data_IF_348520046839
#
_entry.id   IF_348520046839
#
_cell.length_a   1.000
_cell.length_b   1.000
_cell.length_c   1.000
_cell.angle_alpha   90.00
_cell.angle_beta   90.00
_cell.angle_gamma   90.00
#
_symmetry.space_group_name_H-M   'P 1'
#
loop_
_entity.id
_entity.type
_entity.pdbx_description
1 polymer ?
#
# COMPACT_ATOMS: atom_id res chain seq x y z
N UNK A 1 -1.69 -14.06 -29.63
CA UNK A 1 -1.29 -15.38 -28.90
C UNK A 1 0.16 -15.20 -28.28
N UNK A 2 1.39 -14.72 -28.99
CA UNK A 2 2.61 -14.62 -29.18
C UNK A 2 3.08 -13.18 -27.41
N UNK A 3 1.92 -12.66 -27.62
CA UNK A 3 1.68 -11.50 -25.97
C UNK A 3 1.74 -12.01 -24.83
N UNK A 4 0.40 -13.41 -25.13
CA UNK A 4 0.51 -14.08 -23.55
C UNK A 4 1.06 -14.75 -22.89
N UNK A 5 1.91 -15.42 -23.91
CA UNK A 5 3.80 -16.11 -23.27
C UNK A 5 4.53 -14.90 -22.61
N UNK A 6 4.61 -13.88 -23.25
CA UNK A 6 5.59 -12.92 -22.68
C UNK A 6 4.48 -12.24 -21.27
N UNK A 7 3.62 -12.18 -21.40
CA UNK A 7 2.95 -11.32 -20.09
C UNK A 7 2.92 -12.34 -18.74
N UNK A 8 2.80 -14.00 -19.00
CA UNK A 8 3.13 -14.75 -17.79
C UNK A 8 4.80 -14.10 -17.34
N UNK A 9 6.06 -14.10 -17.96
CA UNK A 9 6.61 -13.42 -17.07
C UNK A 9 6.74 -12.29 -16.52
N UNK A 10 5.67 -11.73 -16.64
CA UNK A 10 5.60 -10.15 -15.77
C UNK A 10 4.54 -11.00 -14.42
N UNK A 11 3.74 -11.75 -14.30
CA UNK A 11 3.19 -12.18 -13.31
C UNK A 11 3.71 -11.93 -11.74
N UNK A 12 5.01 -12.27 -11.41
CA UNK A 12 5.18 -11.95 -10.34
C UNK A 12 5.42 -9.82 -9.73
N UNK A 13 5.45 -9.23 -10.79
CA UNK A 13 5.03 -8.24 -10.84
C UNK A 13 3.74 -7.46 -10.79
N UNK A 14 2.72 -8.20 -11.48
CA UNK A 14 1.66 -7.46 -11.97
C UNK A 14 0.38 -8.03 -10.92
N UNK A 15 0.66 -9.26 -9.84
CA UNK A 15 0.06 -9.42 -9.13
C UNK A 15 0.33 -8.86 -8.18
N UNK A 16 1.36 -8.54 -7.00
CA UNK A 16 1.41 -7.68 -6.26
C UNK A 16 0.85 -6.23 -6.43
N UNK A 17 1.26 -5.80 -7.55
CA UNK A 17 0.65 -4.04 -8.01
C UNK A 17 -0.95 -4.38 -8.12
N UNK A 18 -1.40 -5.14 -8.62
CA UNK A 18 -3.03 -5.71 -9.18
C UNK A 18 -3.79 -6.06 -7.87
N UNK A 19 -2.78 -6.58 -6.44
CA UNK A 19 -3.15 -6.37 -5.38
C UNK A 19 -3.50 -5.22 -4.57
N UNK A 20 -2.28 -4.47 -5.12
CA UNK A 20 -2.16 -3.21 -4.64
C UNK A 20 -3.65 -2.13 -4.78
N UNK A 21 -3.29 -2.20 -6.07
CA UNK A 21 -4.53 -1.10 -6.87
C UNK A 21 -6.18 -1.89 -5.92
N UNK A 22 -6.28 -2.71 -6.07
CA UNK A 22 -7.49 -3.57 -5.60
C UNK A 22 -7.96 -2.63 -3.99
N UNK A 23 -6.76 -3.12 -3.05
CA UNK A 23 -6.50 -2.94 -2.09
C UNK A 23 -6.92 -1.05 -1.82
N UNK A 24 -6.65 -0.41 -2.76
CA UNK A 24 -6.50 0.88 -3.05
C UNK A 24 -7.79 1.59 -3.38
N UNK A 25 -8.65 0.45 -3.98
CA UNK A 25 -10.27 1.13 -4.68
C UNK A 25 -11.02 0.73 -3.25
N UNK A 26 -10.56 -0.34 -2.25
CA UNK A 26 -11.64 -0.77 -1.00
C UNK A 26 -10.78 0.40 -0.14
N UNK A 27 -10.06 1.10 0.08
CA UNK A 27 -9.69 2.29 0.61
C UNK A 27 -10.26 3.41 0.18
N UNK A 28 -10.03 3.63 -1.14
CA UNK A 28 -10.76 4.57 -1.56
C UNK A 28 -12.67 4.70 -1.56
N UNK A 29 -12.97 3.71 -1.48
CA UNK A 29 -14.59 3.35 -1.09
C UNK A 29 -14.71 3.45 0.02
N UNK A 30 -14.03 3.13 1.15
CA UNK A 30 -14.24 3.90 2.79
C UNK A 30 -13.83 5.21 2.94
N UNK A 31 -12.88 5.67 2.54
CA UNK A 31 -12.94 7.12 2.30
C UNK A 31 -13.99 8.16 1.74
N UNK A 32 -14.99 7.34 0.76
CA UNK A 32 -16.00 7.94 0.26
C UNK A 32 -17.57 7.29 1.52
N UNK A 33 -17.40 6.22 1.99
CA UNK A 33 -18.23 5.84 2.66
C UNK A 33 -17.94 6.72 4.29
N UNK A 34 -17.12 7.25 4.73
CA UNK A 34 -16.90 8.26 6.12
C UNK A 34 -17.50 9.37 5.57
N UNK A 35 -17.39 9.92 3.91
CA UNK A 35 -17.87 11.11 3.06
C UNK A 35 -19.31 11.01 3.57
N UNK A 36 -20.06 10.13 3.88
CA UNK A 36 -21.56 9.44 3.71
C UNK A 36 -21.65 9.52 2.33
N UNK A 37 -20.67 8.81 1.09
CA UNK A 37 -20.93 8.11 0.16
C UNK A 37 -21.06 6.47 0.28
N UNK A 38 -22.16 5.78 0.43
CA UNK A 38 -22.12 4.17 0.80
C UNK A 38 -22.37 3.90 -0.85
N UNK A 39 -21.50 3.46 -1.51
CA UNK A 39 -20.84 2.67 -2.38
C UNK A 39 -20.63 1.41 -2.18
N UNK A 40 -21.58 0.21 -3.23
CA UNK A 40 -20.58 -0.59 -3.23
C UNK A 40 -19.57 -1.40 -3.82
N UNK A 41 -18.58 -1.36 -2.68
CA UNK A 41 -17.34 -1.91 -3.22
C UNK A 41 -16.92 -2.75 -4.43
N UNK A 42 -17.77 -3.93 -4.21
CA UNK A 42 -18.15 -5.53 -5.50
C UNK A 42 -17.88 -3.99 -6.90
N UNK A 43 -19.02 -3.32 -6.86
CA UNK A 43 -19.61 -2.89 -8.66
C UNK A 43 -18.48 -1.71 -8.70
N UNK A 44 -17.67 -0.93 -8.08
CA UNK A 44 -16.74 0.00 -7.89
C UNK A 44 -15.21 -0.59 -8.03
N UNK A 45 -14.98 -1.80 -7.93
CA UNK A 45 -13.86 -2.46 -8.25
C UNK A 45 -14.43 -3.33 -9.80
N UNK A 46 -15.41 -3.85 -9.76
CA UNK A 46 -15.80 -4.20 -11.07
C UNK A 46 -15.39 -3.29 -12.50
N UNK A 47 -16.26 -1.88 -11.88
CA UNK A 47 -16.00 -1.06 -13.10
C UNK A 47 -14.38 -0.62 -13.48
N UNK A 48 -13.67 -0.43 -12.30
CA UNK A 48 -12.51 -0.08 -12.62
C UNK A 48 -11.88 -1.40 -13.07
N UNK A 49 -11.79 -2.68 -12.76
CA UNK A 49 -11.13 -3.92 -13.64
C UNK A 49 -11.92 -3.89 -14.94
N UNK A 50 -13.14 -3.36 -15.35
CA UNK A 50 -13.69 -3.34 -16.97
C UNK A 50 -13.00 -2.37 -17.80
N UNK A 51 -12.99 -1.16 -16.64
CA UNK A 51 -11.71 0.36 -17.71
C UNK A 51 -10.70 0.08 -17.79
N UNK A 52 -10.03 -0.86 -17.18
CA UNK A 52 -8.39 -1.49 -17.06
C UNK A 52 -8.55 -2.29 -18.36
N UNK A 53 -9.14 -3.00 -18.32
CA UNK A 53 -9.32 -4.23 -19.28
C UNK A 53 -9.58 -3.36 -21.02
N UNK A 54 -10.37 -2.38 -20.98
CA UNK A 54 -10.90 -1.64 -22.14
C UNK A 54 -9.62 -0.57 -22.46
N UNK A 55 -9.10 0.02 -21.27
CA UNK A 55 -7.84 0.59 -21.67
C UNK A 55 -6.71 0.02 -22.24
N UNK A 56 -6.74 -1.30 -21.59
CA UNK A 56 -5.41 -2.27 -22.12
C UNK A 56 -5.17 -2.83 -23.69
N UNK A 57 -6.84 -2.92 -24.12
CA UNK A 57 -7.39 -3.06 -25.70
C UNK A 57 -7.38 -2.22 -26.01
N UNK A 58 -7.20 -0.88 -25.75
CA UNK A 58 -6.95 0.44 -26.80
C UNK A 58 -5.40 0.55 -26.22
N UNK A 59 -4.39 -0.19 -25.95
CA UNK A 59 -2.99 0.09 -25.68
C UNK A 59 -2.50 1.29 -24.43
N UNK A 60 -3.32 0.89 -23.31
CA UNK A 60 -3.12 1.99 -22.25
C UNK A 60 -2.16 0.63 -21.69
N UNK A 61 -1.30 1.49 -20.86
CA UNK A 61 0.22 0.30 -20.16
C UNK A 61 -0.20 0.21 -18.19
N UNK A 62 -1.20 1.52 -17.80
CA UNK A 62 -1.28 1.75 -16.50
C UNK A 62 -2.69 0.52 -16.03
N UNK A 63 -2.73 0.13 -14.67
CA UNK A 63 -3.79 -0.22 -13.98
C UNK A 63 -4.83 0.96 -14.28
N UNK A 64 -6.25 1.19 -14.26
CA UNK A 64 -6.85 2.22 -13.51
C UNK A 64 -7.36 1.61 -12.13
N UNK A 65 -7.35 2.97 -11.01
CA UNK A 65 -7.77 2.91 -9.79
C UNK A 65 -8.70 4.23 -9.49
N UNK A 66 -9.67 4.32 -8.60
CA UNK A 66 -10.43 5.30 -7.93
C UNK A 66 -9.95 6.44 -7.72
N UNK A 67 -10.27 7.67 -7.97
CA UNK A 67 -9.47 8.63 -7.16
C UNK A 67 -9.73 8.82 -6.29
N UNK A 68 -8.48 8.94 -5.15
CA UNK A 68 -8.22 9.45 -4.18
C UNK A 68 -9.22 10.46 -3.95
N UNK A 69 -9.43 10.97 -3.04
CA UNK A 69 -10.23 12.83 -2.29
C UNK A 69 -11.04 12.80 -2.52
N UNK A 70 -12.24 11.95 -2.54
CA UNK A 70 -13.75 12.10 -2.67
C UNK A 70 -13.99 13.12 -1.17
N UNK A 71 -14.03 12.32 -0.03
CA UNK A 71 -14.51 13.51 1.22
C UNK A 71 -14.08 15.30 0.66
N UNK A 72 -12.79 15.43 0.14
CA UNK A 72 -12.34 17.05 0.07
C UNK A 72 -13.19 17.59 -1.41
N UNK A 73 -13.21 16.50 -1.95
CA UNK A 73 -14.24 17.44 -3.54
C UNK A 73 -15.80 17.59 -3.10
N UNK A 74 -16.14 16.69 -2.57
CA UNK A 74 -17.64 16.78 -1.94
C UNK A 74 -17.78 18.07 -1.11
N UNK A 75 -16.77 17.89 -0.33
CA UNK A 75 -16.64 19.52 0.97
C UNK A 75 -16.63 20.68 -0.16
N UNK A 76 -16.18 20.53 -1.08
CA UNK A 76 -15.91 21.55 -2.18
C UNK A 76 -17.77 21.91 -2.91
N UNK A 77 -18.88 20.81 -2.39
CA UNK A 77 -19.62 20.74 -3.16
C UNK A 77 -19.63 20.04 -4.48
N UNK A 78 -18.93 19.23 -4.87
CA UNK A 78 -18.77 18.33 -6.38
C UNK A 78 -19.74 17.54 -6.26
N UNK A 79 -20.11 16.67 -7.10
CA UNK A 79 -22.00 16.09 -7.22
C UNK A 79 -21.20 15.24 -8.57
N UNK A 80 -22.36 14.37 -8.74
CA UNK A 80 -22.04 13.32 -10.25
C UNK A 80 -21.52 13.80 -11.54
N UNK A 81 -21.95 15.46 -11.73
CA UNK A 81 -22.26 16.00 -12.58
C UNK A 81 -20.20 16.39 -12.86
N UNK A 82 -19.92 16.78 -11.90
CA UNK A 82 -18.61 16.90 -12.17
C UNK A 82 -17.86 15.98 -12.48
N UNK A 83 -17.46 14.94 -11.52
CA UNK A 83 -17.21 14.10 -12.23
C UNK A 83 -17.31 13.42 -13.63
N UNK A 84 -18.91 13.37 -14.28
CA UNK A 84 -18.67 13.45 -15.25
C UNK A 84 -18.02 13.93 -16.43
N UNK A 85 -18.13 15.09 -15.99
CA UNK A 85 -17.70 16.20 -17.32
C UNK A 85 -16.28 16.17 -16.60
N UNK A 86 -15.45 16.19 -15.84
CA UNK A 86 -13.97 15.90 -15.54
C UNK A 86 -13.59 14.27 -16.11
N UNK A 87 -13.95 13.37 -16.48
CA UNK A 87 -13.81 12.11 -17.19
C UNK A 87 -14.01 12.18 -18.55
N UNK A 88 -14.93 12.86 -18.89
CA UNK A 88 -14.88 13.78 -20.57
C UNK A 88 -14.18 14.65 -21.03
N UNK A 89 -13.74 15.59 -20.14
CA UNK A 89 -12.90 16.39 -20.38
C UNK A 89 -11.24 15.80 -20.61
N UNK A 90 -11.03 15.12 -19.37
CA UNK A 90 -9.42 14.47 -19.06
C UNK A 90 -9.26 13.30 -20.76
N UNK A 91 -10.70 12.40 -20.52
CA UNK A 91 -10.32 11.53 -21.96
C UNK A 91 -10.51 12.26 -23.63
N UNK A 92 -11.30 13.08 -23.38
CA UNK A 92 -11.21 13.72 -24.87
C UNK A 92 -9.37 14.53 -24.30
N UNK A 93 -9.23 15.26 -23.63
CA UNK A 93 -8.17 15.77 -23.46
C UNK A 93 -7.12 14.31 -24.13
N UNK A 94 -6.89 13.29 -23.45
CA UNK A 94 -6.16 12.61 -23.48
C UNK A 94 -6.11 11.83 -25.11
N UNK A 95 -7.36 11.70 -25.87
CA UNK A 95 -7.63 11.63 -27.22
C UNK A 95 -7.45 12.56 -28.13
N UNK A 96 -7.41 13.96 -27.67
CA UNK A 96 -7.33 14.74 -28.81
C UNK A 96 -5.24 15.63 -28.33
N UNK A 97 -4.91 15.48 -27.42
CA UNK A 97 -3.75 15.56 -26.98
C UNK A 97 -3.48 17.21 -26.20
N UNK A 98 -4.72 17.48 -26.39
CA UNK A 98 -4.52 19.22 -25.48
C UNK A 98 -4.15 18.85 -23.92
N UNK A 99 -4.55 17.97 -23.01
CA UNK A 99 -4.18 17.28 -21.75
C UNK A 99 -2.68 17.74 -21.45
N UNK A 100 -1.95 17.18 -22.63
CA UNK A 100 -0.50 17.43 -22.25
C UNK A 100 -0.02 18.62 -22.52
N UNK A 101 -0.36 19.73 -23.12
CA UNK A 101 0.08 20.94 -23.50
C UNK A 101 -1.03 21.58 -21.99
N UNK A 102 -2.01 21.43 -21.68
CA UNK A 102 -2.27 22.16 -20.31
C UNK A 102 -0.88 21.25 -18.88
N UNK A 103 -0.48 20.14 -19.18
CA UNK A 103 0.15 20.00 -17.92
C UNK A 103 1.55 20.80 -17.87
N UNK A 104 2.21 20.89 -19.49
CA UNK A 104 3.75 21.78 -19.72
C UNK A 104 3.55 23.32 -19.01
N UNK A 105 1.93 23.89 -19.48
CA UNK A 105 2.35 25.02 -18.25
C UNK A 105 1.78 24.81 -16.84
N UNK A 106 1.32 24.33 -16.60
CA UNK A 106 1.35 24.03 -15.24
C UNK A 106 2.77 24.10 -14.53
N UNK A 107 3.34 25.32 -13.42
CA UNK A 107 4.25 24.69 -12.70
C UNK A 107 4.59 23.97 -12.29
N UNK A 108 5.91 23.21 -12.56
CA UNK A 108 5.94 21.94 -11.47
C UNK A 108 6.38 22.04 -10.04
N UNK A 109 6.63 23.10 -9.81
CA UNK A 109 6.64 23.93 -8.01
C UNK A 109 5.31 24.08 -7.85
N UNK A 110 4.38 24.10 -8.41
CA UNK A 110 2.84 24.42 -7.54
C UNK A 110 2.33 22.67 -7.28
N UNK A 111 2.78 21.95 -8.49
CA UNK A 111 2.23 20.56 -7.49
C UNK A 111 2.67 20.02 -6.74
N UNK A 112 3.73 20.16 -5.69
CA UNK A 112 3.95 19.70 -4.61
C UNK A 112 2.98 19.95 -3.35
N UNK A 113 2.99 21.77 -3.75
CA UNK A 113 2.05 22.10 -2.22
C UNK A 113 0.49 21.38 -2.36
N UNK A 114 0.45 21.08 -3.49
CA UNK A 114 -1.01 20.67 -3.14
C UNK A 114 -0.99 19.18 -2.68
N UNK A 115 -0.19 18.47 -3.55
CA UNK A 115 -0.05 17.45 -3.17
C UNK A 115 0.18 16.96 -1.57
N UNK A 116 0.82 17.84 -1.08
CA UNK A 116 1.15 17.71 0.26
C UNK A 116 -0.27 18.16 1.04
N UNK A 117 -0.87 19.02 0.61
CA UNK A 117 -2.18 19.62 1.36
C UNK A 117 -3.12 18.23 1.42
N UNK A 118 -3.24 17.65 0.61
CA UNK A 118 -4.20 16.61 0.03
C UNK A 118 -3.79 15.07 1.11
N UNK A 119 -2.67 15.27 0.80
CA UNK A 119 -1.79 14.14 2.16
C UNK A 119 -2.18 14.35 3.40
N UNK A 120 -1.72 15.55 3.98
CA UNK A 120 -2.58 15.77 4.98
C UNK A 120 -3.92 15.95 5.52
N UNK A 121 -5.12 16.03 4.18
CA UNK A 121 -6.31 16.14 4.99
C UNK A 121 -6.38 14.42 4.89
N UNK A 122 -5.89 13.89 4.05
CA UNK A 122 -6.44 11.92 4.29
C UNK A 122 -5.30 11.78 5.69
N UNK A 123 -4.46 12.13 6.04
CA UNK A 123 -3.88 11.76 7.29
C UNK A 123 -4.46 12.50 8.58
N UNK A 124 -4.88 13.52 8.60
CA UNK A 124 -5.74 14.08 9.45
C UNK A 124 -7.06 13.06 9.61
N UNK A 125 -7.94 12.78 8.25
CA UNK A 125 -9.05 12.03 8.07
C UNK A 125 -8.78 10.82 8.78
N UNK A 126 -7.32 10.20 8.93
CA UNK A 126 -7.55 8.88 9.14
C UNK A 126 -7.41 8.60 10.61
N UNK A 127 -7.15 9.79 11.35
CA UNK A 127 -6.98 9.75 12.97
C UNK A 127 -7.82 9.97 13.49
N UNK A 128 -9.22 11.18 12.51
CA UNK A 128 -10.37 11.54 12.88
C UNK A 128 -11.62 10.17 12.57
N UNK A 129 -11.43 9.88 11.66
CA UNK A 129 -12.36 8.70 11.91
C UNK A 129 -12.36 7.13 11.98
N UNK A 130 -11.14 7.59 13.25
CA UNK A 130 -11.02 5.79 14.04
C UNK A 130 -11.17 6.45 15.46
N UNK A 131 -11.34 5.40 16.45
CA UNK A 131 -11.35 5.42 17.62
C UNK A 131 -10.41 6.38 18.28
N UNK A 132 -10.12 6.99 19.05
CA UNK A 132 -8.49 7.42 19.67
C UNK A 132 -7.52 6.69 19.89
N UNK A 133 -8.25 5.45 20.82
CA UNK A 133 -7.27 4.37 20.89
C UNK A 133 -6.86 3.77 19.81
N UNK A 134 -7.13 3.63 18.75
CA UNK A 134 -6.76 2.93 17.48
C UNK A 134 -5.41 4.08 16.92
N UNK A 135 -5.79 5.34 17.17
CA UNK A 135 -4.18 6.20 16.87
C UNK A 135 -3.03 5.93 17.09
N UNK A 136 -2.46 4.87 17.86
CA UNK A 136 -1.40 4.25 17.77
C UNK A 136 -1.05 3.06 16.48
N UNK A 137 -1.85 2.60 15.89
CA UNK A 137 -1.93 1.94 14.87
C UNK A 137 -2.46 2.86 13.50
N UNK A 138 -2.92 3.58 13.51
CA UNK A 138 -3.06 4.99 12.53
C UNK A 138 -1.43 5.50 12.41
N UNK A 139 -0.54 5.65 13.39
CA UNK A 139 0.76 6.34 13.51
C UNK A 139 1.69 5.49 13.10
N UNK A 140 1.38 3.99 13.36
CA UNK A 140 2.28 2.57 13.18
C UNK A 140 2.36 2.25 11.78
N UNK A 141 1.19 3.12 10.78
CA UNK A 141 0.69 2.35 9.45
C UNK A 141 1.45 3.16 8.76
N UNK A 142 1.95 4.36 9.01
CA UNK A 142 3.16 5.16 8.30
C UNK A 142 4.49 4.56 8.00
N UNK A 143 5.10 3.67 8.87
CA UNK A 143 6.18 3.09 8.56
C UNK A 143 6.36 2.70 7.28
N UNK A 144 5.38 2.01 6.90
CA UNK A 144 6.39 1.26 5.11
C UNK A 144 5.91 2.35 4.59
N UNK A 145 4.98 3.31 4.71
CA UNK A 145 4.98 4.26 3.35
C UNK A 145 6.41 5.33 3.71
N UNK A 146 7.12 5.20 4.59
CA UNK A 146 7.99 6.23 4.85
C UNK A 146 9.42 5.27 4.57
N UNK A 147 9.20 4.05 4.55
CA UNK A 147 10.72 3.37 3.76
C UNK A 147 10.30 3.19 2.02
N UNK A 148 9.13 3.21 1.78
CA UNK A 148 8.76 3.11 0.43
C UNK A 148 9.14 4.58 -0.15
N UNK A 149 9.27 5.41 0.69
CA UNK A 149 9.43 6.76 0.09
C UNK A 149 10.92 6.72 -0.10
N UNK A 150 11.60 6.41 0.93
CA UNK A 150 13.29 6.38 1.22
C UNK A 150 13.23 4.93 0.03
N UNK A 151 13.08 4.25 -0.08
CA UNK A 151 13.23 3.01 -1.02
C UNK A 151 13.36 3.74 -2.52
N UNK A 152 12.77 4.61 -3.01
CA UNK A 152 12.53 5.38 -4.26
C UNK A 152 13.28 6.27 -4.30
N UNK A 153 13.95 7.10 -3.65
CA UNK A 153 15.13 8.04 -3.47
C UNK A 153 16.17 6.97 -3.25
N UNK A 154 16.91 6.46 -2.54
CA UNK A 154 18.00 5.83 -2.49
C UNK A 154 17.93 5.10 -4.17
N UNK A 155 16.53 4.31 -4.72
CA UNK A 155 17.17 3.59 -5.69
C UNK A 155 17.21 4.42 -6.92
N UNK A 156 16.70 5.75 -7.09
CA UNK A 156 17.18 6.65 -7.86
C UNK A 156 18.66 6.37 -8.18
N UNK A 157 19.51 6.80 -9.29
CA UNK A 157 20.77 6.87 -9.49
C UNK A 157 21.58 8.52 -9.78
N UNK A 158 20.66 9.15 -9.22
CA UNK A 158 21.16 10.37 -8.82
C UNK A 158 22.30 10.95 -7.50
N UNK A 159 21.36 10.12 -6.42
CA UNK A 159 21.97 10.07 -4.92
C UNK A 159 22.92 8.75 -4.80
N UNK A 160 22.62 7.82 -5.56
CA UNK A 160 23.93 6.62 -5.55
C UNK A 160 23.37 6.00 -6.80
N UNK A 161 25.06 5.72 -7.09
CA UNK A 161 25.56 4.92 -8.47
C UNK A 161 24.50 3.46 -8.16
N UNK A 162 24.47 2.96 -9.75
CA UNK A 162 23.95 1.54 -9.42
C UNK A 162 24.80 0.36 -8.98
N UNK A 163 25.81 0.36 -9.25
CA UNK A 163 27.15 -0.31 -8.46
C UNK A 163 26.93 -0.30 -6.93
N UNK A 164 27.09 1.00 -6.08
CA UNK A 164 26.89 1.08 -5.06
C UNK A 164 26.08 1.08 -4.24
N UNK A 165 24.73 1.15 -5.38
CA UNK A 165 23.51 0.64 -4.60
C UNK A 165 23.34 -1.03 -4.53
N UNK A 166 23.56 -1.76 -5.46
CA UNK A 166 24.21 -2.61 -5.50
C UNK A 166 24.50 -3.42 -4.06
N UNK A 167 26.19 -3.04 -4.40
CA UNK A 167 26.96 -3.28 -2.97
C UNK A 167 25.94 -3.19 -1.79
N UNK A 168 25.78 -1.88 -1.14
CA UNK A 168 25.04 -1.45 0.11
C UNK A 168 23.99 -2.27 0.31
N UNK A 169 22.95 -3.52 -1.00
CA UNK A 169 21.65 -4.24 -0.92
C UNK A 169 22.66 -5.40 -0.52
N UNK A 170 23.74 -5.78 -0.77
CA UNK A 170 24.32 -7.38 -0.58
C UNK A 170 25.46 -7.32 0.83
N UNK A 171 25.17 -6.38 1.22
CA UNK A 171 26.71 -5.68 2.18
C UNK A 171 26.54 -6.94 3.40
N UNK A 172 28.00 -7.95 3.07
CA UNK A 172 27.86 -8.78 4.35
C UNK A 172 27.96 -8.67 5.73
N UNK A 173 27.08 -9.37 6.52
CA UNK A 173 27.40 -9.24 7.81
C UNK A 173 26.51 -9.83 8.74
N UNK A 174 26.36 -9.66 10.04
CA UNK A 174 25.46 -10.32 11.15
C UNK A 174 23.98 -9.86 10.90
N UNK A 175 23.43 -8.88 10.36
CA UNK A 175 22.33 -8.07 10.44
C UNK A 175 22.35 -8.08 8.48
N UNK A 176 20.73 -8.03 8.26
CA UNK A 176 20.35 -7.76 7.08
C UNK A 176 21.04 -6.61 6.89
N UNK A 177 21.69 -6.07 4.99
CA UNK A 177 22.10 -4.89 5.33
C UNK A 177 20.45 -3.65 5.25
N UNK A 178 21.16 -2.44 5.68
CA UNK A 178 20.08 -1.40 6.30
C UNK A 178 19.45 -0.87 4.96
N UNK A 179 19.74 -0.78 3.67
CA UNK A 179 18.99 -0.42 2.33
C UNK A 179 17.93 -1.64 2.01
N UNK A 180 18.68 -3.42 2.11
CA UNK A 180 17.77 -4.08 1.62
C UNK A 180 16.64 -3.93 2.71
N UNK A 181 16.52 -4.08 4.32
CA UNK A 181 16.01 -3.90 4.93
C UNK A 181 14.39 -2.41 4.25
N UNK A 182 15.24 -1.67 3.95
CA UNK A 182 14.22 -0.24 3.87
C UNK A 182 13.45 -0.80 2.37
N UNK A 183 13.95 -0.99 1.37
CA UNK A 183 13.30 -1.72 0.27
C UNK A 183 12.13 -3.01 0.47
N UNK A 184 12.97 -3.87 1.43
CA UNK A 184 11.53 -4.59 1.67
C UNK A 184 10.71 -4.37 2.61
N UNK A 185 10.75 -3.17 3.75
CA UNK A 185 9.53 -2.56 4.45
C UNK A 185 8.89 -1.66 3.39
N UNK A 186 9.72 -0.87 2.19
CA UNK A 186 8.72 -0.53 1.56
C UNK A 186 8.00 -0.79 0.10
N UNK A 187 8.79 -2.11 -0.30
CA UNK A 187 8.29 -3.32 -0.92
C UNK A 187 6.04 -3.80 -0.22
N UNK A 188 5.32 -3.41 -0.49
CA UNK A 188 3.81 -3.76 -0.39
C UNK A 188 3.13 -3.24 0.01
N UNK A 189 3.97 -1.39 0.37
CA UNK A 189 3.85 -0.39 1.42
C UNK A 189 2.39 -0.48 1.88
N UNK A 190 1.09 -0.55 1.00
CA UNK A 190 -0.44 -0.22 1.07
C UNK A 190 -0.68 -1.34 1.88
N UNK A 191 -0.53 -2.26 1.46
CA UNK A 191 -1.03 -3.55 1.84
C UNK A 191 -0.37 -3.88 3.27
N UNK A 192 1.44 -3.69 3.49
CA UNK A 192 1.71 -3.85 4.97
C UNK A 192 0.86 -2.82 6.00
N UNK A 193 0.88 -1.98 5.61
CA UNK A 193 0.28 -0.78 6.70
C UNK A 193 -0.72 -1.15 6.70
N UNK A 194 -1.83 -1.33 6.22
CA UNK A 194 -3.00 -1.84 6.50
C UNK A 194 -3.46 -3.11 7.50
N UNK A 195 -2.43 -4.09 7.15
CA UNK A 195 -2.26 -5.18 8.27
C UNK A 195 -1.41 -5.05 9.09
N UNK A 196 -0.46 -4.01 8.97
CA UNK A 196 -0.12 -3.63 10.11
C UNK A 196 -1.19 -3.00 11.19
N UNK A 197 -1.62 -1.84 10.64
CA UNK A 197 -2.94 -1.06 11.22
C UNK A 197 -3.94 -2.35 12.45
N UNK A 198 -4.44 -2.97 10.97
CA UNK A 198 -5.60 -4.08 11.83
C UNK A 198 -5.19 -5.22 12.56
N UNK A 199 -3.50 -5.96 12.68
CA UNK A 199 -2.88 -6.65 13.93
C UNK A 199 -2.86 -5.44 15.46
N UNK A 200 -2.59 -4.21 14.99
CA UNK A 200 -2.27 -3.53 16.21
C UNK A 200 -3.90 -2.89 16.80
N UNK A 201 -4.38 -2.52 15.55
CA UNK A 201 -5.66 -2.10 16.43
C UNK A 201 -6.88 -3.18 17.20
N UNK A 202 -6.55 -4.40 16.49
CA UNK A 202 -7.09 -5.70 17.21
C UNK A 202 -6.04 -6.23 18.59
N UNK A 203 -4.61 -5.72 18.76
CA UNK A 203 -4.11 -6.00 20.24
C UNK A 203 -4.63 -4.87 20.70
N UNK A 204 -4.47 -3.93 20.47
CA UNK A 204 -4.86 -2.46 21.60
C UNK A 204 -6.17 -3.26 22.10
N UNK A 205 -7.37 -3.61 21.13
CA UNK A 205 -8.68 -4.27 21.42
C UNK A 205 -8.80 -5.47 22.46
N UNK A 206 -7.24 -5.82 22.62
CA UNK A 206 -7.06 -7.54 23.39
C UNK A 206 -7.49 -8.41 22.74
N UNK A 207 -8.16 -8.20 21.40
CA UNK A 207 -8.42 -9.33 20.29
C UNK A 207 -7.46 -10.10 20.10
N UNK A 208 -6.78 -10.80 20.92
CA UNK A 208 -5.13 -11.19 20.97
C UNK A 208 -5.24 -12.47 19.64
N UNK A 209 -6.09 -13.28 19.52
CA UNK A 209 -6.32 -14.21 18.84
C UNK A 209 -6.35 -13.52 17.11
N UNK A 210 -6.88 -12.65 17.05
CA UNK A 210 -7.23 -12.04 16.03
C UNK A 210 -6.39 -11.44 15.20
N UNK A 211 -5.48 -10.85 16.58
CA UNK A 211 -4.09 -9.98 16.19
C UNK A 211 -2.98 -11.45 15.51
N UNK A 212 -3.04 -12.29 16.06
CA UNK A 212 -2.15 -13.46 15.88
C UNK A 212 -2.69 -13.79 14.45
N UNK A 213 -4.29 -13.71 14.09
CA UNK A 213 -4.11 -14.59 12.71
C UNK A 213 -3.51 -12.98 11.29
N UNK A 214 -3.77 -12.20 11.64
CA UNK A 214 -3.26 -10.94 10.87
C UNK A 214 -1.50 -11.17 10.50
N UNK A 215 -1.20 -11.56 11.62
CA UNK A 215 0.40 -11.48 11.83
C UNK A 215 0.86 -13.10 10.83
N UNK A 216 0.09 -14.06 11.01
CA UNK A 216 -0.27 -15.06 10.19
C UNK A 216 0.06 -14.87 8.59
N UNK A 217 -0.88 -14.28 8.36
CA UNK A 217 -1.30 -13.35 7.26
C UNK A 217 0.53 -12.53 6.54
N UNK A 218 0.64 -12.40 7.76
CA UNK A 218 1.99 -11.20 7.13
C UNK A 218 3.11 -12.40 7.05
N UNK A 219 3.08 -13.30 7.92
CA UNK A 219 4.33 -13.61 7.52
C UNK A 219 4.03 -14.59 6.16
N UNK A 220 2.87 -15.07 5.96
CA UNK A 220 2.59 -15.61 4.44
C UNK A 220 2.69 -14.73 3.83
N UNK A 221 2.07 -13.66 3.45
CA UNK A 221 2.67 -12.22 2.29
C UNK A 221 4.19 -12.01 1.93
N UNK A 222 4.72 -12.14 3.03
CA UNK A 222 6.22 -11.85 3.65
C UNK A 222 7.09 -12.69 2.85
N UNK A 223 6.63 -14.09 3.22
CA UNK A 223 7.56 -15.19 2.45
C UNK A 223 7.32 -15.42 1.06
N UNK A 224 6.58 -15.35 0.12
CA UNK A 224 6.36 -15.01 -1.18
C UNK A 224 6.76 -13.61 -1.85
N UNK A 225 7.14 -12.55 -0.79
CA UNK A 225 7.68 -11.48 -1.68
C UNK A 225 6.02 -10.74 -2.17
N UNK A 226 4.82 -10.86 -1.52
CA UNK A 226 3.82 -9.79 -2.20
C UNK A 226 3.95 -8.52 -1.31
N UNK A 227 4.43 -8.71 0.37
CA UNK A 227 5.07 -7.61 1.18
C UNK A 227 6.52 -7.71 1.57
N UNK A 228 7.46 -7.06 1.64
CA UNK A 228 8.83 -7.16 2.32
C UNK A 228 9.42 -8.29 0.99
N UNK A 229 9.25 -8.06 -0.55
CA UNK A 229 9.78 -8.51 -1.34
C UNK A 229 11.52 -7.87 -1.13
N UNK A 230 12.55 -9.29 -1.20
CA UNK A 230 13.36 -8.97 -0.94
C UNK A 230 14.52 -8.03 -2.74
N UNK A 231 13.39 -8.04 -4.09
CA UNK A 231 13.70 -7.83 -4.84
C UNK A 231 13.71 -6.00 -4.96
N UNK A 232 14.62 -5.37 -5.36
CA UNK A 232 14.14 -3.67 -5.54
C UNK A 232 13.41 -3.46 -6.37
N UNK A 233 12.79 -4.42 -7.05
CA UNK A 233 11.64 -3.73 -8.04
C UNK A 233 10.21 -4.52 -7.26
N UNK A 234 10.42 -5.00 -6.17
CA UNK A 234 9.05 -5.38 -5.56
C UNK A 234 8.42 -6.74 -6.51
N UNK A 235 9.56 -7.59 -7.04
CA UNK A 235 9.00 -8.50 -7.44
C UNK A 235 8.51 -9.66 -6.60
N UNK A 236 7.67 -10.57 -6.66
CA UNK A 236 7.30 -11.92 -5.84
C UNK A 236 7.81 -12.78 -6.30
N UNK A 237 8.36 -13.90 -5.12
CA UNK A 237 9.28 -15.41 -5.24
C UNK A 237 8.66 -16.06 -4.89
N UNK A 238 9.53 -17.00 -5.33
CA UNK A 238 9.89 -18.37 -4.69
C UNK A 238 11.10 -18.44 -3.51
N UNK A 239 10.91 -18.33 -2.16
CA UNK A 239 12.14 -18.12 -1.39
C UNK A 239 13.49 -19.35 -1.69
N UNK A 240 12.72 -20.62 -1.95
CA UNK A 240 14.15 -21.18 -2.90
C UNK A 240 15.08 -21.18 -3.67
N UNK A 241 14.03 -20.33 -4.33
CA UNK A 241 14.81 -19.61 -6.08
C UNK A 241 15.95 -18.42 -5.51
N UNK A 242 15.85 -17.58 -4.18
CA UNK A 242 16.76 -16.62 -4.44
C UNK A 242 17.51 -17.47 -3.55
N UNK A 243 19.39 -16.45 -3.74
CA UNK A 243 20.19 -17.00 -3.20
C UNK A 243 21.13 -15.75 -2.28
N UNK A 244 21.86 -15.88 -1.38
CA UNK A 244 22.43 -14.96 -0.56
C UNK A 244 21.37 -14.39 0.37
N UNK A 245 21.83 -12.71 0.48
CA UNK A 245 21.36 -11.68 1.63
C UNK A 245 20.02 -11.94 0.98
N UNK A 246 19.44 -12.16 0.06
CA UNK A 246 18.14 -11.55 -1.03
C UNK A 246 16.84 -12.91 0.05
N UNK A 247 17.75 -14.21 -0.11
CA UNK A 247 17.24 -15.32 0.59
C UNK A 247 16.73 -15.01 2.31
N UNK A 248 17.38 -14.49 2.97
CA UNK A 248 17.38 -14.38 4.25
C UNK A 248 15.86 -13.79 5.07
N UNK A 249 15.92 -12.35 3.64
CA UNK A 249 14.68 -11.57 3.91
C UNK A 249 12.75 -12.15 3.92
N UNK A 250 12.39 -13.33 3.47
CA UNK A 250 11.57 -13.80 3.66
C UNK A 250 11.62 -14.81 4.39
N UNK A 251 12.29 -15.53 5.01
CA UNK A 251 12.95 -16.42 6.37
C UNK A 251 12.56 -15.50 7.46
N UNK A 252 13.64 -14.64 7.58
CA UNK A 252 13.56 -13.61 8.51
C UNK A 252 12.54 -12.79 9.16
N UNK A 253 11.53 -12.26 7.84
CA UNK A 253 10.78 -11.56 8.03
C UNK A 253 9.16 -12.46 8.94
N UNK A 254 8.96 -13.57 7.64
CA UNK A 254 8.05 -14.55 7.87
C UNK A 254 8.07 -15.59 9.75
N UNK A 255 9.41 -15.31 10.00
CA UNK A 255 9.82 -16.12 11.34
C UNK A 255 9.92 -14.76 12.23
N UNK A 256 10.05 -13.59 11.80
CA UNK A 256 9.39 -12.73 13.21
C UNK A 256 8.02 -12.44 13.36
N UNK A 257 7.04 -12.37 12.49
CA UNK A 257 5.60 -12.77 12.02
C UNK A 257 5.43 -13.77 13.04
N UNK A 258 5.80 -14.82 12.74
CA UNK A 258 5.31 -16.36 13.56
C UNK A 258 5.40 -16.42 14.81
N UNK A 259 6.78 -15.84 14.91
CA UNK A 259 7.02 -15.94 16.66
C UNK A 259 6.47 -14.89 17.28
N UNK A 260 6.00 -13.62 16.58
CA UNK A 260 5.15 -12.76 17.43
C UNK A 260 3.64 -13.57 17.34
N UNK A 261 3.34 -13.66 16.19
CA UNK A 261 1.96 -14.26 16.55
C UNK A 261 1.68 -16.21 17.29
N UNK A 262 2.80 -16.41 17.47
CA UNK A 262 2.95 -17.59 18.30
C UNK A 262 2.97 -16.70 20.09
N UNK A 263 3.50 -16.00 19.92
CA UNK A 263 3.18 -15.08 21.65
C UNK A 263 2.14 -14.76 22.35
N UNK A 264 1.40 -14.01 20.90
CA UNK A 264 0.39 -13.03 21.15
C UNK A 264 -0.97 -14.35 21.46
N UNK A 265 -1.00 -15.57 20.56
CA UNK A 265 -1.95 -16.65 21.01
C UNK A 265 -1.03 -17.42 21.84
N UNK A 266 -0.40 -17.43 22.89
CA UNK A 266 0.02 -17.74 23.69
C UNK A 266 -1.00 -16.95 25.11
N UNK A 267 0.03 -15.90 24.52
CA UNK A 267 -0.44 -14.43 25.34
C UNK A 267 -1.90 -14.62 25.55
N UNK A 268 -2.73 -15.20 24.62
CA UNK A 268 -4.46 -15.09 24.56
C UNK A 268 -5.12 -15.97 25.90
N UNK A 269 -4.40 -16.89 26.34
CA UNK A 269 -5.01 -17.89 27.19
C UNK A 269 -4.65 -17.58 28.60
N UNK A 270 -4.27 -16.32 29.09
CA UNK A 270 -3.79 -15.55 30.06
C UNK A 270 -5.19 -15.02 30.91
N UNK A 271 -5.27 -14.39 32.01
CA UNK A 271 -6.29 -13.98 32.80
C UNK A 271 -6.46 -12.60 32.32
N UNK A 272 -5.19 -11.94 31.77
CA UNK A 272 -5.83 -10.85 31.56
C UNK A 272 -5.69 -10.14 29.99
N UNK A 273 -5.48 -11.06 29.54
CA UNK A 273 -6.06 -11.05 27.62
C UNK A 273 -7.71 -11.16 27.77
N UNK A 274 -8.29 -11.39 29.07
CA UNK A 274 -9.94 -11.65 28.92
C UNK A 274 -10.36 -10.63 30.05
N UNK A 275 -9.70 -9.42 30.59
CA UNK A 275 -9.81 -8.27 31.23
C UNK A 275 -10.54 -7.26 30.33
N UNK A 276 -11.28 -6.89 30.56
CA UNK A 276 -11.57 -5.53 29.62
C UNK A 276 -10.95 -4.55 29.89
N UNK A 277 -10.72 -3.57 28.57
CA UNK A 277 -10.18 -2.90 27.99
C UNK A 277 -9.97 -1.91 29.04
N UNK A 278 -9.32 -1.45 30.27
CA UNK A 278 -9.20 -0.50 30.98
C UNK A 278 -8.51 0.57 30.76
N UNK A 279 -8.85 1.49 30.43
CA UNK A 279 -7.75 2.90 30.29
C UNK A 279 -8.33 3.47 28.88
N UNK A 280 -8.43 4.26 28.39
CA UNK A 280 -8.85 5.36 27.52
C UNK A 280 -10.29 4.90 26.37
N UNK A 281 -11.13 4.59 27.84
CA UNK A 281 -12.35 5.35 27.78
C UNK A 281 -12.89 6.53 28.58
N UNK A 282 -11.90 7.36 28.20
CA UNK A 282 -13.15 9.07 27.92
C UNK A 282 -12.75 9.55 27.11
N UNK A 283 -14.18 10.00 26.27
CA UNK A 283 -14.54 10.59 25.10
C UNK A 283 -13.77 10.47 23.60
#
# INVERSE_FOLDING_TARGET
MKGLSAAVKYLPLAIPFGILTVVGGINVTESARVAGDDYNTRDILLTEALATLVAGLCGGVAQSTPYIGQPAYKNMGSRAGYTLLTGIFVGLGGMLGYVSFIIELIPRAVLAPILVFVAFDIIMQAFIAVPKRHAPAVAFAFFPTVARLLAIKMGSPEPIPAEKFHELMTAPGKALPELQVIIALGNGFIVTAMLWAAFLAELVDRRLKISALYLIVLAFFSFFGIIHSAMADGSMYLPWKLSGIAQQVPYQFSLAYLCLAALLFCLSYTRESKEPVTGMAHE
#
